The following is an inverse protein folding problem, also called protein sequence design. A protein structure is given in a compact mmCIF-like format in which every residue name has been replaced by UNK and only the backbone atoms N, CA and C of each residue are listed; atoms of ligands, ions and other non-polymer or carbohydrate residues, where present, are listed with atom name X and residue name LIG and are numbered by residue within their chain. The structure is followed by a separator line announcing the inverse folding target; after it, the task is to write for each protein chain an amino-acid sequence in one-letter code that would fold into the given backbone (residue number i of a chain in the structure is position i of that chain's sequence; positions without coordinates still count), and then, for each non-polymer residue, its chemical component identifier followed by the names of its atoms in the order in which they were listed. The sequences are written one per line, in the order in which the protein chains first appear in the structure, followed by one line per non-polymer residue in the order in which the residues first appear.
data_IF_155933369430
#
_entry.id   IF_155933369430
#
_cell.length_a   1.000
_cell.length_b   1.000
_cell.length_c   1.000
_cell.angle_alpha   90.00
_cell.angle_beta   90.00
_cell.angle_gamma   90.00
#
_symmetry.space_group_name_H-M   'P 1'
#
loop_
_entity.id
_entity.type
_entity.pdbx_description
1 polymer ?
#
# COMPACT_ATOMS: atom_id res chain seq x y z
N UNK A 1 16.77 7.48 7.93
CA UNK A 1 15.92 7.59 6.65
C UNK A 1 15.42 5.87 6.12
N UNK A 2 14.28 5.68 6.64
CA UNK A 2 13.57 4.58 5.78
C UNK A 2 12.53 4.93 4.50
N UNK A 3 13.12 4.60 3.42
CA UNK A 3 12.81 4.39 2.10
C UNK A 3 11.58 3.21 1.90
N UNK A 4 10.54 4.02 0.95
CA UNK A 4 10.15 2.54 0.62
C UNK A 4 9.84 2.33 -0.85
N UNK A 5 10.96 1.23 -1.66
CA UNK A 5 11.42 0.65 -2.64
C UNK A 5 10.48 0.18 -3.92
N UNK A 6 9.94 1.04 -4.28
CA UNK A 6 8.92 0.45 -5.76
C UNK A 6 9.14 0.45 -7.14
N UNK A 7 8.93 -0.94 -7.35
CA UNK A 7 9.29 -1.20 -8.91
C UNK A 7 7.89 -0.90 -9.92
N UNK A 8 8.06 0.10 -10.78
CA UNK A 8 7.20 0.49 -11.77
C UNK A 8 7.07 0.02 -12.86
N UNK A 9 6.02 -0.52 -13.86
CA UNK A 9 6.27 -0.64 -15.19
C UNK A 9 6.44 1.14 -15.56
N UNK A 10 7.10 1.06 -17.33
CA UNK A 10 7.95 2.29 -17.91
C UNK A 10 6.55 3.20 -17.81
N UNK A 11 5.08 3.24 -18.50
CA UNK A 11 4.49 4.37 -18.28
C UNK A 11 4.29 5.43 -16.94
N UNK A 12 3.77 3.95 -15.89
CA UNK A 12 3.56 5.11 -14.64
C UNK A 12 4.90 6.04 -13.78
N UNK A 13 5.87 5.09 -14.30
CA UNK A 13 7.14 5.84 -13.85
C UNK A 13 7.01 6.86 -14.33
N UNK A 14 6.83 7.11 -15.89
CA UNK A 14 6.71 8.26 -16.98
C UNK A 14 6.44 9.25 -16.81
N UNK A 15 4.68 8.62 -15.96
CA UNK A 15 4.00 9.46 -15.53
C UNK A 15 4.19 10.48 -14.31
N UNK A 16 4.60 9.73 -12.89
CA UNK A 16 5.11 10.53 -11.65
C UNK A 16 6.03 11.09 -12.21
N UNK A 17 7.08 11.02 -13.20
CA UNK A 17 8.43 11.71 -13.43
C UNK A 17 7.59 12.71 -13.90
N UNK A 18 6.69 12.73 -14.78
CA UNK A 18 5.89 14.00 -15.17
C UNK A 18 4.85 14.87 -14.99
N UNK A 19 5.06 14.68 -13.06
CA UNK A 19 4.26 15.17 -12.26
C UNK A 19 2.47 15.28 -12.66
N UNK A 20 2.18 14.37 -13.67
CA UNK A 20 0.87 14.00 -13.69
C UNK A 20 -0.23 12.98 -12.62
N UNK A 21 0.98 12.59 -12.40
CA UNK A 21 0.09 11.29 -11.03
C UNK A 21 0.71 11.40 -9.54
N UNK A 22 0.07 11.97 -8.98
CA UNK A 22 0.79 12.35 -7.68
C UNK A 22 0.70 11.61 -6.42
N UNK A 23 0.20 10.12 -6.81
CA UNK A 23 -0.09 8.77 -5.98
C UNK A 23 0.12 7.66 -7.00
N UNK A 24 0.52 6.79 -5.81
CA UNK A 24 0.65 5.17 -6.32
C UNK A 24 0.17 4.33 -5.21
N UNK A 25 -0.85 3.24 -6.46
CA UNK A 25 -1.85 2.55 -5.78
C UNK A 25 -1.33 1.25 -5.94
N UNK A 26 -1.58 0.41 -4.65
CA UNK A 26 -0.93 -0.78 -4.31
C UNK A 26 -1.75 -1.57 -3.32
N UNK A 27 -2.04 -2.95 -4.29
CA UNK A 27 -2.64 -3.96 -3.79
C UNK A 27 -3.55 -3.91 -2.09
N UNK A 28 -4.48 -3.90 -1.77
CA UNK A 28 -4.18 -3.91 0.05
C UNK A 28 -3.78 -5.34 0.72
N UNK A 29 -4.15 -6.76 -0.22
CA UNK A 29 -3.80 -7.71 0.54
C UNK A 29 -2.65 -8.00 0.12
N UNK A 30 -1.49 -7.82 -0.58
CA UNK A 30 -0.19 -7.93 -0.64
C UNK A 30 1.30 -7.23 0.08
N UNK A 31 0.36 -5.77 0.00
CA UNK A 31 1.10 -4.68 0.45
C UNK A 31 0.81 -3.91 1.90
N UNK A 32 -0.33 -4.96 2.50
CA UNK A 32 -0.18 -4.68 3.88
C UNK A 32 0.86 -4.86 5.02
N UNK A 33 1.75 -5.94 4.99
CA UNK A 33 2.45 -5.91 6.01
C UNK A 33 3.90 -5.09 5.39
N UNK A 34 4.31 -4.24 4.40
CA UNK A 34 4.77 -3.04 3.96
C UNK A 34 4.27 -1.53 4.73
N UNK A 35 2.54 -1.41 4.47
CA UNK A 35 2.31 -0.27 4.35
C UNK A 35 1.69 0.19 5.61
N UNK A 36 1.30 -1.18 6.45
CA UNK A 36 1.24 -0.78 7.91
C UNK A 36 2.19 -1.52 9.09
N UNK A 37 2.16 -0.09 10.39
CA UNK A 37 2.73 -1.14 11.14
C UNK A 37 2.12 -2.07 11.79
N UNK A 38 2.68 -3.08 11.96
CA UNK A 38 2.33 -4.34 13.40
C UNK A 38 3.25 -3.78 14.09
N UNK A 39 2.57 -4.07 15.61
CA UNK A 39 3.81 -3.85 16.92
C UNK A 39 4.22 -4.85 17.15
N UNK A 40 5.14 -5.14 17.75
CA UNK A 40 5.72 -6.04 18.36
C UNK A 40 4.90 -7.02 18.85
N UNK A 41 3.96 -6.90 19.29
CA UNK A 41 3.11 -8.08 20.23
C UNK A 41 1.75 -8.33 18.83
N UNK A 42 1.62 -7.31 17.67
CA UNK A 42 1.06 -7.78 16.51
C UNK A 42 1.59 -8.08 15.61
N UNK A 43 3.34 -9.01 15.56
CA UNK A 43 3.64 -9.98 15.02
C UNK A 43 2.60 -10.83 14.82
N UNK A 44 1.83 -10.12 14.05
CA UNK A 44 0.24 -10.88 13.66
C UNK A 44 -0.69 -10.77 12.85
N UNK A 45 0.22 -10.83 11.74
CA UNK A 45 -0.26 -11.06 10.76
C UNK A 45 -0.05 -12.87 10.42
N UNK A 46 0.23 -13.74 11.51
CA UNK A 46 0.42 -14.47 11.92
C UNK A 46 0.89 -14.62 13.31
N UNK A 47 0.41 -14.09 14.26
CA UNK A 47 0.60 -14.37 15.62
C UNK A 47 0.13 -15.57 16.22
N UNK A 48 0.68 -16.25 16.71
CA UNK A 48 0.37 -17.81 17.29
C UNK A 48 -0.43 -18.44 18.51
N UNK A 49 -0.74 -16.54 18.96
CA UNK A 49 -1.60 -15.96 20.29
C UNK A 49 -2.97 -15.80 19.24
N UNK A 50 -2.81 -15.40 18.44
CA UNK A 50 -4.31 -15.16 17.56
C UNK A 50 -4.93 -16.33 17.10
N UNK A 51 -4.50 -17.96 17.40
CA UNK A 51 -4.90 -18.48 17.10
C UNK A 51 -5.97 -18.69 16.35
N UNK A 52 -6.42 -18.96 14.86
CA UNK A 52 -7.28 -18.69 13.57
C UNK A 52 -7.92 -17.06 13.65
N UNK A 53 -7.62 -16.19 14.43
CA UNK A 53 -9.65 -15.21 13.86
C UNK A 53 -8.81 -14.20 13.08
N UNK A 54 -7.77 -14.18 12.27
CA UNK A 54 -7.70 -13.32 10.85
C UNK A 54 -7.69 -14.13 9.80
N UNK A 55 -7.06 -15.69 10.23
CA UNK A 55 -6.97 -16.82 8.98
C UNK A 55 -8.42 -17.26 8.63
N UNK A 56 -9.23 -17.44 9.94
CA UNK A 56 -10.58 -17.74 9.88
C UNK A 56 -11.47 -16.81 9.36
N UNK A 57 -10.85 -15.20 9.64
CA UNK A 57 -11.70 -13.70 8.67
C UNK A 57 -11.37 -13.88 7.53
N UNK A 58 -10.26 -14.32 6.84
CA UNK A 58 -9.83 -14.49 5.88
C UNK A 58 -10.03 -15.82 5.17
N UNK A 59 -10.58 -16.91 5.77
CA UNK A 59 -11.25 -18.19 5.31
C UNK A 59 -12.41 -18.20 5.28
N UNK A 60 -13.32 -17.08 6.10
CA UNK A 60 -14.61 -16.79 5.52
C UNK A 60 -15.05 -15.73 4.83
N UNK A 61 -14.21 -15.11 4.27
CA UNK A 61 -14.16 -14.23 3.09
C UNK A 61 -14.44 -15.09 2.15
N UNK A 62 -14.99 -16.23 1.90
CA UNK A 62 -14.99 -16.80 0.76
C UNK A 62 -15.21 -15.62 -0.56
N UNK A 63 -14.15 -15.79 -1.69
CA UNK A 63 -14.40 -15.09 -2.43
C UNK A 63 -14.00 -13.01 -3.33
N UNK A 64 -13.58 -12.31 -2.14
CA UNK A 64 -13.40 -11.20 -2.98
C UNK A 64 -12.19 -10.25 -1.80
N UNK A 65 -11.64 -10.02 -2.70
CA UNK A 65 -10.34 -8.75 -2.46
C UNK A 65 -11.53 -7.78 -1.77
N UNK A 66 -12.49 -7.34 -1.90
CA UNK A 66 -13.34 -5.87 -1.39
C UNK A 66 -13.86 -6.48 0.44
N UNK A 67 -14.02 -7.71 0.46
CA UNK A 67 -14.23 -8.19 1.87
C UNK A 67 -12.71 -8.31 2.80
N UNK A 68 -12.06 -8.34 2.23
CA UNK A 68 -10.77 -8.04 2.88
C UNK A 68 -10.47 -6.88 2.61
N UNK A 69 -10.59 -6.05 2.27
CA UNK A 69 -10.22 -4.55 2.46
C UNK A 69 -11.22 -3.67 2.99
N UNK A 70 -12.51 -3.90 3.19
CA UNK A 70 -13.22 -3.73 4.33
C UNK A 70 -13.37 -4.33 5.55
N UNK A 71 -12.26 -5.18 5.96
CA UNK A 71 -12.17 -5.60 7.29
C UNK A 71 -11.05 -5.00 7.38
N UNK A 72 -10.02 -4.67 6.71
CA UNK A 72 -8.64 -3.93 7.10
C UNK A 72 -8.93 -2.38 7.50
N UNK A 73 -9.86 -1.97 6.56
CA UNK A 73 -9.82 -0.48 7.26
C UNK A 73 -10.60 -0.69 8.54
N UNK A 74 -11.68 -1.28 8.74
CA UNK A 74 -12.34 -1.43 10.15
C UNK A 74 -11.17 -2.24 11.49
N UNK A 75 -10.21 -2.54 11.12
CA UNK A 75 -8.91 -2.80 12.28
C UNK A 75 -8.28 -2.27 12.03
N UNK A 76 -7.84 -0.82 10.99
CA UNK A 76 -6.76 0.42 11.13
C UNK A 76 -8.51 1.25 12.05
N UNK A 77 -9.51 1.42 12.10
CA UNK A 77 -10.18 2.18 12.44
C UNK A 77 -10.45 1.97 13.88
N UNK A 78 -10.49 0.71 14.31
CA UNK A 78 -10.31 0.21 15.64
C UNK A 78 -8.93 0.51 16.35
N UNK A 79 -7.59 0.90 15.55
CA UNK A 79 -6.44 0.72 16.01
C UNK A 79 -5.71 -0.49 16.28
N UNK A 80 -6.01 -1.25 15.92
CA UNK A 80 -5.46 -2.68 15.69
C UNK A 80 -4.10 -2.47 14.55
N UNK A 81 -4.52 -1.75 13.76
CA UNK A 81 -3.13 -1.11 12.67
C UNK A 81 -3.19 0.21 12.38
N UNK A 82 -1.85 0.49 12.46
CA UNK A 82 -1.59 2.06 12.08
C UNK A 82 -0.80 1.79 11.00
N UNK A 83 -1.02 3.05 9.98
CA UNK A 83 -0.51 3.14 8.78
C UNK A 83 1.73 3.46 9.09
N UNK A 84 2.05 2.45 7.91
CA UNK A 84 3.62 2.67 7.92
C UNK A 84 3.89 3.68 8.06
N UNK A 85 4.81 4.52 8.27
CA UNK A 85 5.28 6.20 8.12
C UNK A 85 7.04 5.04 7.61
N UNK A 86 7.00 6.33 6.33
CA UNK A 86 8.77 6.46 5.26
C UNK A 86 8.90 7.65 5.29
N UNK A 87 10.31 7.77 5.25
CA UNK A 87 10.59 9.31 4.65
C UNK A 87 10.67 9.54 3.47
N UNK A 88 10.88 8.92 2.63
CA UNK A 88 10.83 8.97 1.07
C UNK A 88 10.17 7.37 0.08
N UNK A 89 9.72 7.93 -0.78
CA UNK A 89 9.57 6.05 -1.93
C UNK A 89 10.03 6.69 -3.11
N UNK A 90 10.88 5.24 -3.02
CA UNK A 90 11.82 5.48 -4.33
C UNK A 90 10.88 4.67 -5.34
N UNK A 91 11.30 5.09 -6.55
CA UNK A 91 10.76 4.61 -7.85
C UNK A 91 11.85 4.31 -8.73
N UNK A 92 11.77 2.41 -9.10
CA UNK A 92 12.32 1.84 -10.07
C UNK A 92 11.54 1.80 -11.15
N UNK A 93 12.38 2.03 -12.57
CA UNK A 93 11.46 2.19 -13.90
C UNK A 93 12.36 0.46 -14.33
N UNK A 94 11.44 -0.41 -13.86
CA UNK A 94 11.23 -1.92 -14.24
C UNK A 94 12.67 -1.86 -13.65
N UNK A 95 12.71 -3.02 -13.88
CA UNK A 95 14.25 -4.01 -13.30
C UNK A 95 15.71 -3.09 -14.10
N UNK A 96 15.23 -1.91 -14.21
CA UNK A 96 16.65 -0.58 -14.19
C UNK A 96 17.11 -0.65 -13.48
N UNK A 97 18.58 0.37 -13.42
CA UNK A 97 19.03 1.01 -12.41
C UNK A 97 18.50 2.81 -12.48
N UNK A 98 17.60 3.02 -13.39
CA UNK A 98 16.87 4.14 -13.23
C UNK A 98 16.23 4.43 -12.08
N UNK A 99 16.03 5.41 -11.48
CA UNK A 99 15.24 6.03 -10.22
C UNK A 99 14.80 7.46 -9.85
N UNK A 100 14.02 7.44 -9.32
CA UNK A 100 13.76 8.43 -8.75
C UNK A 100 12.85 8.83 -7.62
N UNK A 101 13.19 9.59 -6.44
CA UNK A 101 13.31 9.69 -5.13
C UNK A 101 11.98 10.77 -5.08
N UNK A 102 10.96 10.38 -3.74
CA UNK A 102 9.91 11.37 -3.88
C UNK A 102 9.74 11.26 -2.11
N UNK A 103 9.28 12.31 -1.58
CA UNK A 103 8.95 12.56 -0.60
C UNK A 103 7.82 11.47 -0.08
N UNK A 104 7.77 11.32 0.48
CA UNK A 104 6.42 10.54 1.43
C UNK A 104 5.28 10.91 1.97
N UNK A 105 3.91 11.50 1.58
CA UNK A 105 3.12 12.28 2.36
C UNK A 105 2.45 11.46 3.35
N UNK A 106 2.35 9.81 3.26
CA UNK A 106 1.35 9.57 3.68
C UNK A 106 0.50 8.26 3.08
N UNK A 107 0.03 7.27 3.72
CA UNK A 107 -1.01 6.18 2.61
C UNK A 107 -1.82 5.92 3.34
N UNK A 108 -3.33 5.61 2.76
CA UNK A 108 -4.85 5.99 2.96
C UNK A 108 -4.95 4.58 2.07
N UNK A 109 -6.51 3.88 2.64
CA UNK A 109 -6.88 3.13 1.34
C UNK A 109 -8.39 3.86 0.84
N UNK A 110 -8.00 3.45 -0.63
CA UNK A 110 -9.42 4.10 -1.30
C UNK A 110 -9.52 3.85 -2.98
N UNK A 111 -10.06 4.68 -3.19
CA UNK A 111 -10.56 4.01 -5.11
C UNK A 111 -8.98 4.59 -5.90
N UNK A 112 -8.43 4.25 -6.91
CA UNK A 112 -7.83 5.05 -7.64
C UNK A 112 -8.12 5.30 -8.73
N UNK A 113 -7.40 6.04 -9.70
CA UNK A 113 -8.15 6.70 -10.56
C UNK A 113 -8.03 6.00 -12.16
N UNK A 114 -8.98 5.38 -12.42
CA UNK A 114 -9.27 4.88 -13.73
C UNK A 114 -7.58 5.03 -15.60
N UNK A 115 -7.61 6.30 -14.78
CA UNK A 115 -6.76 6.43 -15.92
C UNK A 115 -5.45 6.52 -15.97
N UNK A 116 -5.21 5.73 -14.79
CA UNK A 116 -3.86 5.78 -14.08
C UNK A 116 -3.84 4.11 -13.89
N UNK A 117 -4.70 3.49 -14.18
CA UNK A 117 -4.90 2.19 -14.61
C UNK A 117 -5.44 1.49 -13.02
N UNK A 118 -5.86 1.99 -12.26
CA UNK A 118 -6.80 1.59 -10.99
C UNK A 118 -8.12 1.30 -11.78
N UNK A 119 -8.47 -0.37 -11.43
CA UNK A 119 -9.79 -0.97 -11.60
C UNK A 119 -10.97 -0.37 -11.28
N UNK A 120 -12.43 -0.28 -11.61
CA UNK A 120 -13.50 0.98 -10.94
C UNK A 120 -13.53 -0.28 -9.80
N UNK A 121 -14.72 0.46 -9.06
CA UNK A 121 -14.74 -0.35 -7.96
C UNK A 121 -13.83 -0.98 -6.82
N UNK A 122 -12.81 -0.82 -7.41
CA UNK A 122 -11.29 -1.65 -6.33
C UNK A 122 -10.87 -0.50 -5.50
N UNK A 123 -10.21 -1.08 -4.47
CA UNK A 123 -9.53 -0.24 -3.14
C UNK A 123 -8.14 -0.78 -3.66
N UNK A 124 -7.36 0.19 -3.28
CA UNK A 124 -5.89 0.00 -3.18
C UNK A 124 -5.41 1.31 -1.88
N UNK A 125 -4.32 0.79 -1.20
CA UNK A 125 -3.28 1.35 -0.52
C UNK A 125 -3.11 2.91 -1.79
N UNK A 126 -3.44 3.71 -1.58
CA UNK A 126 -3.49 5.11 -1.93
C UNK A 126 -1.94 5.50 -1.23
N UNK A 127 -0.92 5.87 -1.76
CA UNK A 127 0.37 6.51 -1.44
C UNK A 127 0.75 7.65 -2.04
N UNK A 128 0.34 8.87 -1.01
CA UNK A 128 0.52 10.12 -1.51
C UNK A 128 1.81 10.70 -1.86
N UNK A 129 2.10 10.84 -2.90
CA UNK A 129 3.71 12.13 -3.11
C UNK A 129 3.92 13.39 -2.88
N UNK A 130 4.68 13.97 -2.40
CA UNK A 130 5.05 15.39 -2.07
C UNK A 130 6.30 15.34 -3.03
N UNK A 131 7.21 16.56 -2.74
CA UNK A 131 8.50 17.08 -3.35
C UNK A 131 8.91 15.98 -4.24
N UNK A 132 9.25 15.65 -5.41
CA UNK A 132 10.77 15.14 -6.11
C UNK A 132 12.12 16.02 -5.51
N UNK A 133 12.71 14.36 -4.91
CA UNK A 133 13.79 14.95 -4.06
C UNK A 133 15.14 14.58 -4.75
N UNK A 134 15.15 13.61 -5.76
CA UNK A 134 15.80 13.36 -7.15
C UNK A 134 15.43 12.51 -8.01
#
# INVERSE_FOLDING_TARGET
MEILDLVLKGKWYDMIKALEKPEEYRDTYFWSARLLNVDREGYGYFCKACHGDFEDLANKCNDSLKEFTQLLKQAIADGYFEYRHYDAVRFHRGYTNITMLFEFKGVSIGTGNPLWGAEPDKEYFVIKLGNRIQ
#
